data_IF_456067912374
#
_entry.id   IF_456067912374
#
_cell.length_a   1.000
_cell.length_b   1.000
_cell.length_c   1.000
_cell.angle_alpha   90.00
_cell.angle_beta   90.00
_cell.angle_gamma   90.00
#
_symmetry.space_group_name_H-M   'P 1'
#
loop_
_entity.id
_entity.type
_entity.pdbx_description
1 polymer ?
#
# COMPACT_ATOMS: atom_id res chain seq x y z
N UNK A 1 28.48 -37.77 6.71
CA UNK A 1 27.48 -36.72 5.07
C UNK A 1 26.39 -36.57 5.80
N UNK A 2 25.66 -35.33 6.10
CA UNK A 2 24.60 -35.00 6.14
C UNK A 2 23.51 -35.17 4.71
N UNK A 3 22.87 -36.22 5.30
CA UNK A 3 21.55 -36.55 4.30
C UNK A 3 20.78 -34.25 4.26
N UNK A 4 20.61 -34.36 2.98
CA UNK A 4 20.06 -33.27 2.83
C UNK A 4 18.66 -33.67 2.41
N UNK A 5 17.62 -32.93 3.15
CA UNK A 5 15.95 -32.77 3.01
C UNK A 5 15.95 -33.71 1.87
N UNK A 6 15.08 -34.70 2.07
CA UNK A 6 14.18 -35.58 1.16
C UNK A 6 13.19 -34.62 0.22
N UNK A 7 13.14 -33.97 -0.82
CA UNK A 7 12.28 -33.21 -1.42
C UNK A 7 10.80 -33.73 -1.79
N UNK A 8 9.80 -33.86 -0.62
CA UNK A 8 8.30 -34.24 -1.09
C UNK A 8 7.47 -33.62 -2.01
N UNK A 9 7.44 -35.18 -2.86
CA UNK A 9 7.14 -34.62 -3.99
C UNK A 9 6.18 -33.94 -4.77
N UNK A 10 4.90 -33.79 -3.12
CA UNK A 10 3.67 -33.20 -3.17
C UNK A 10 3.61 -32.27 -2.88
N UNK A 11 4.19 -30.97 -2.57
CA UNK A 11 3.89 -29.56 -2.29
C UNK A 11 3.09 -28.95 -2.86
N UNK A 12 2.86 -28.68 -3.98
CA UNK A 12 1.79 -28.28 -5.00
C UNK A 12 0.74 -29.59 -5.38
N UNK A 13 -0.06 -29.87 -4.50
CA UNK A 13 -1.19 -30.91 -5.27
C UNK A 13 -1.93 -30.04 -5.90
N UNK A 14 -1.89 -30.09 -7.12
CA UNK A 14 -2.81 -29.36 -8.06
C UNK A 14 -3.80 -30.75 -8.72
N UNK A 15 -4.26 -31.01 -7.56
CA UNK A 15 -5.46 -32.16 -7.70
C UNK A 15 -6.57 -31.25 -8.26
N UNK A 16 -7.07 -31.09 -9.49
CA UNK A 16 -8.25 -30.22 -9.57
C UNK A 16 -9.78 -30.17 -8.69
N UNK A 17 -9.90 -28.85 -8.38
CA UNK A 17 -10.94 -28.23 -7.92
C UNK A 17 -10.74 -27.39 -8.68
N UNK A 18 -11.74 -26.46 -9.53
CA UNK A 18 -12.31 -25.35 -10.40
C UNK A 18 -13.69 -25.23 -9.38
N UNK A 19 -13.14 -25.00 -7.87
CA UNK A 19 -13.73 -24.05 -6.64
C UNK A 19 -13.46 -22.32 -7.24
N UNK A 20 -15.02 -21.57 -6.98
CA UNK A 20 -14.44 -19.87 -7.12
C UNK A 20 -13.51 -20.38 -5.85
N UNK A 21 -12.53 -19.41 -6.14
CA UNK A 21 -11.62 -18.95 -4.99
C UNK A 21 -12.60 -18.31 -3.84
N UNK A 22 -12.86 -18.55 -2.89
CA UNK A 22 -13.15 -17.48 -1.88
C UNK A 22 -12.56 -16.25 -1.52
N UNK A 23 -13.23 -15.45 -2.26
CA UNK A 23 -12.49 -14.13 -2.30
C UNK A 23 -11.69 -13.81 -0.44
N UNK A 24 -10.55 -13.95 -0.81
CA UNK A 24 -9.39 -13.73 0.49
C UNK A 24 -10.57 -12.83 1.27
N UNK A 25 -10.54 -13.40 2.48
CA UNK A 25 -11.33 -12.73 4.04
C UNK A 25 -10.89 -11.59 3.82
N UNK A 26 -11.45 -10.54 3.60
CA UNK A 26 -11.30 -8.94 3.30
C UNK A 26 -11.79 -8.42 4.28
N UNK A 27 -11.69 -7.06 4.79
CA UNK A 27 -11.96 -6.29 5.52
C UNK A 27 -13.19 -6.65 5.38
N UNK A 28 -13.70 -6.64 7.13
CA UNK A 28 -14.98 -6.48 7.31
C UNK A 28 -16.18 -5.02 6.47
N UNK A 29 -17.29 -5.37 5.81
CA UNK A 29 -17.76 -3.90 4.76
C UNK A 29 -17.87 -2.81 6.37
N UNK A 30 -18.11 -1.97 6.58
CA UNK A 30 -18.10 -0.87 7.46
C UNK A 30 -18.62 0.05 6.63
N UNK A 31 -20.48 0.15 6.62
CA UNK A 31 -20.73 1.18 5.92
C UNK A 31 -21.27 2.48 7.14
N UNK A 32 -20.80 2.93 7.61
CA UNK A 32 -20.53 3.73 8.84
C UNK A 32 -20.25 5.57 7.86
N UNK A 33 -20.43 6.28 8.22
CA UNK A 33 -20.28 7.31 6.80
C UNK A 33 -18.79 8.25 7.50
N UNK A 34 -18.80 7.63 9.15
CA UNK A 34 -17.08 8.00 9.78
C UNK A 34 -15.69 7.16 8.89
N UNK A 35 -16.76 5.84 8.26
CA UNK A 35 -15.15 5.13 7.92
C UNK A 35 -14.09 5.49 7.19
N UNK A 36 -14.19 6.71 6.39
CA UNK A 36 -13.42 6.85 5.51
C UNK A 36 -13.36 8.26 5.16
N UNK A 37 -12.38 8.81 5.23
CA UNK A 37 -11.70 10.08 4.62
C UNK A 37 -11.48 10.50 3.20
N UNK A 38 -11.75 11.76 2.99
CA UNK A 38 -11.57 12.00 1.32
C UNK A 38 -10.28 11.85 1.06
N UNK A 39 -9.21 10.85 0.02
CA UNK A 39 -8.21 10.65 -0.36
C UNK A 39 -7.76 11.99 -1.18
N UNK A 40 -6.90 12.88 -0.62
CA UNK A 40 -6.43 13.89 -1.32
C UNK A 40 -4.99 13.07 -2.28
N UNK A 41 -4.78 13.21 -3.46
CA UNK A 41 -3.63 12.44 -3.78
C UNK A 41 -3.16 13.68 -4.04
N UNK A 42 -1.68 13.29 -3.45
CA UNK A 42 -0.22 13.87 -3.49
C UNK A 42 0.30 13.75 -4.80
N UNK A 43 0.78 15.20 -5.24
CA UNK A 43 1.59 15.40 -6.51
C UNK A 43 2.50 16.10 -6.36
N UNK A 44 3.45 15.70 -7.33
CA UNK A 44 5.29 16.35 -7.34
C UNK A 44 4.75 17.34 -7.41
N UNK A 45 5.35 18.84 -6.91
CA UNK A 45 5.27 20.46 -7.32
C UNK A 45 5.93 20.39 -8.16
N UNK A 46 7.10 19.56 -8.84
CA UNK A 46 8.26 19.76 -9.96
C UNK A 46 7.80 19.53 -11.44
N UNK A 47 7.19 17.87 -11.29
CA UNK A 47 6.86 16.73 -12.63
C UNK A 47 5.24 16.50 -12.63
N UNK A 48 4.68 17.11 -11.35
CA UNK A 48 3.26 16.48 -10.96
C UNK A 48 3.23 14.85 -11.39
N UNK A 49 4.21 14.62 -11.25
CA UNK A 49 3.69 13.12 -10.85
C UNK A 49 3.40 12.32 -9.62
N UNK A 50 2.87 11.66 -9.85
CA UNK A 50 1.63 10.82 -8.65
C UNK A 50 2.57 9.57 -7.85
N UNK A 51 3.61 9.42 -8.44
CA UNK A 51 4.89 8.02 -8.13
C UNK A 51 6.08 8.93 -7.27
N UNK A 52 5.45 8.83 -5.72
CA UNK A 52 5.73 9.71 -4.84
C UNK A 52 6.08 8.86 -3.63
N UNK A 53 6.54 8.37 -2.77
CA UNK A 53 6.88 8.17 -1.16
C UNK A 53 6.81 8.92 -0.58
N UNK A 54 6.06 9.10 0.89
CA UNK A 54 6.47 9.59 2.16
C UNK A 54 8.00 9.05 2.95
N UNK A 55 8.68 9.47 3.16
CA UNK A 55 9.79 8.56 3.80
C UNK A 55 10.07 9.38 5.04
N UNK A 56 9.54 10.04 5.59
CA UNK A 56 9.15 10.74 7.12
C UNK A 56 8.13 11.51 7.02
N UNK A 57 7.63 11.57 8.61
CA UNK A 57 6.06 12.13 8.90
C UNK A 57 6.39 12.63 10.14
N UNK A 58 6.46 14.31 10.55
CA UNK A 58 6.54 14.93 11.76
C UNK A 58 5.52 15.50 11.79
N UNK A 59 4.14 15.20 12.27
CA UNK A 59 3.16 15.76 11.95
C UNK A 59 3.31 17.43 12.59
N UNK A 60 2.25 18.80 12.08
CA UNK A 60 1.61 18.09 10.77
C UNK A 60 2.40 17.90 9.54
N UNK A 61 3.97 17.80 9.35
CA UNK A 61 4.73 18.28 8.30
C UNK A 61 4.78 16.69 7.61
N UNK A 62 4.59 16.37 6.55
CA UNK A 62 5.06 15.34 6.04
C UNK A 62 6.12 15.42 5.01
N UNK A 63 7.33 14.30 4.76
CA UNK A 63 8.20 14.74 4.13
C UNK A 63 8.10 13.52 2.69
N UNK A 64 8.57 13.74 1.76
CA UNK A 64 8.30 12.83 0.16
C UNK A 64 9.28 12.93 -0.22
N UNK A 65 9.71 12.14 -1.37
CA UNK A 65 10.36 12.13 -2.52
C UNK A 65 9.54 11.67 -3.33
N UNK A 66 10.32 12.76 -5.02
CA UNK A 66 9.78 11.65 -6.14
C UNK A 66 10.27 10.88 -6.98
N UNK A 67 10.02 9.74 -7.07
CA UNK A 67 10.51 8.50 -7.76
C UNK A 67 10.83 9.33 -9.33
N UNK A 68 10.05 10.07 -9.66
CA UNK A 68 10.10 10.22 -11.24
C UNK A 68 11.39 11.36 -11.51
N UNK A 69 11.47 12.31 -11.04
CA UNK A 69 12.22 13.05 -11.34
C UNK A 69 13.32 13.53 -9.85
N UNK A 70 13.30 12.92 -9.03
CA UNK A 70 14.29 12.56 -7.65
C UNK A 70 13.90 13.82 -6.62
N UNK A 71 13.07 14.68 -7.23
CA UNK A 71 12.66 16.37 -6.13
C UNK A 71 12.09 16.13 -4.76
N UNK A 72 12.59 16.47 -3.66
CA UNK A 72 12.18 16.32 -1.84
C UNK A 72 11.58 17.24 -2.11
N UNK A 73 10.20 17.23 -1.69
CA UNK A 73 9.24 18.02 -0.80
C UNK A 73 8.57 17.92 0.49
N UNK A 74 8.12 18.95 0.69
CA UNK A 74 7.21 18.61 1.98
C UNK A 74 5.39 18.76 2.09
N UNK A 75 4.65 17.87 2.56
CA UNK A 75 2.89 18.46 2.50
C UNK A 75 2.86 18.95 4.28
N UNK A 76 1.79 19.98 4.16
CA UNK A 76 1.70 19.99 5.39
C UNK A 76 0.30 19.79 5.63
N UNK A 77 -0.16 19.44 6.89
CA UNK A 77 -1.45 18.72 6.84
C UNK A 77 -2.14 20.54 7.29
N UNK A 78 -3.33 20.57 7.08
CA UNK A 78 -3.89 21.93 7.79
C UNK A 78 -5.32 21.49 8.15
N UNK A 79 -5.67 22.03 9.13
CA UNK A 79 -7.33 21.33 9.35
C UNK A 79 -7.62 22.66 9.00
N UNK A 80 -8.92 21.91 7.57
CA UNK A 80 -10.03 23.34 7.25
C UNK A 80 -11.24 24.06 8.58
N UNK A 81 -10.93 23.86 9.34
CA UNK A 81 -11.76 24.71 9.91
C UNK A 81 -10.80 25.96 10.38
N UNK A 82 -11.12 26.56 9.20
CA UNK A 82 -10.94 28.51 9.27
C UNK A 82 -11.81 29.07 8.78
#
# INVERSE_FOLDING_TARGET
>A
MGRWIERKSNWLNNGGSSQPREKPFGRPPNDSSDYGVRFIPIRCPKCKSKNTRCYSTHPPIRYHSCYKCGHNFKSVEVDDEK
#
